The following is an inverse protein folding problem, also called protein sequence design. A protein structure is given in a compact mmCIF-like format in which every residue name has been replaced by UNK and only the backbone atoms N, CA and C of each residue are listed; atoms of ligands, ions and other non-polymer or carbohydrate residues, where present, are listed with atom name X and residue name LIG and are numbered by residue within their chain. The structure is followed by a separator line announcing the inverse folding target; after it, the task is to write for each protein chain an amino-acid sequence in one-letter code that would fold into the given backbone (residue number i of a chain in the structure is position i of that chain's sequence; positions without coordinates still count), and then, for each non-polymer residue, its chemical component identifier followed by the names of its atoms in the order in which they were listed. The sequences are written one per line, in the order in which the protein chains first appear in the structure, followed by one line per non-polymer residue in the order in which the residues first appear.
data_IF_848808843855
#
_entry.id   IF_848808843855
#
_cell.length_a   1.000
_cell.length_b   1.000
_cell.length_c   1.000
_cell.angle_alpha   90.00
_cell.angle_beta   90.00
_cell.angle_gamma   90.00
#
_symmetry.space_group_name_H-M   'P 1'
#
loop_
_entity.id
_entity.type
_entity.pdbx_description
1 polymer ?
#
# COMPACT_ATOMS: atom_id res chain seq x y z
N UNK A 1 21.71 18.82 -12.99
CA UNK A 1 19.70 18.73 -13.47
C UNK A 1 19.38 19.06 -15.16
N UNK A 2 18.59 17.68 -14.70
CA UNK A 2 17.56 18.03 -16.15
C UNK A 2 16.38 19.08 -15.70
N UNK A 3 15.55 19.87 -16.58
CA UNK A 3 14.76 20.82 -16.39
C UNK A 3 13.28 20.25 -16.05
N UNK A 4 13.10 19.99 -15.18
CA UNK A 4 11.74 19.44 -13.99
C UNK A 4 10.69 19.32 -15.79
N UNK A 5 10.11 19.81 -16.94
CA UNK A 5 9.59 19.66 -17.96
C UNK A 5 9.85 18.86 -18.76
N UNK A 6 11.25 18.95 -18.69
CA UNK A 6 12.09 17.87 -20.03
C UNK A 6 11.88 15.86 -19.07
N UNK A 7 12.21 16.25 -17.80
CA UNK A 7 12.71 15.06 -16.68
C UNK A 7 11.39 14.31 -16.36
N UNK A 8 9.98 15.08 -16.39
CA UNK A 8 8.98 15.24 -16.47
C UNK A 8 8.17 14.11 -17.72
N UNK A 9 8.47 15.23 -18.79
CA UNK A 9 8.34 14.40 -20.05
C UNK A 9 9.02 13.37 -20.25
N UNK A 10 10.36 12.74 -20.25
CA UNK A 10 10.80 11.76 -20.13
C UNK A 10 10.25 10.35 -19.47
N UNK A 11 9.78 10.78 -18.15
CA UNK A 11 9.14 10.03 -17.13
C UNK A 11 7.97 9.22 -17.79
N UNK A 12 7.35 10.47 -18.07
CA UNK A 12 5.81 10.46 -18.66
C UNK A 12 5.68 9.42 -20.08
N UNK A 13 6.94 9.82 -20.86
CA UNK A 13 7.16 8.97 -22.15
C UNK A 13 7.63 7.61 -21.59
N UNK A 14 8.52 7.12 -20.64
CA UNK A 14 8.71 5.59 -20.11
C UNK A 14 7.38 4.63 -19.34
N UNK A 15 6.05 6.02 -19.47
CA UNK A 15 5.17 4.99 -18.40
C UNK A 15 4.27 5.47 -19.01
N UNK A 16 3.37 4.56 -19.26
CA UNK A 16 1.88 4.38 -20.15
C UNK A 16 0.70 4.33 -18.99
N UNK A 17 1.02 4.10 -18.02
CA UNK A 17 0.26 4.17 -16.78
C UNK A 17 0.30 5.36 -15.73
N UNK A 18 0.65 5.84 -16.05
CA UNK A 18 0.85 7.46 -15.31
C UNK A 18 -0.43 7.61 -14.41
N UNK A 19 -0.71 7.87 -13.47
CA UNK A 19 -1.64 8.33 -12.24
C UNK A 19 -2.91 7.55 -12.71
N UNK A 20 -2.39 6.07 -13.36
CA UNK A 20 -3.58 4.95 -13.38
C UNK A 20 -3.36 3.85 -12.49
N UNK A 21 -2.40 3.77 -11.80
CA UNK A 21 -1.93 2.82 -10.84
C UNK A 21 -2.51 3.05 -9.75
N UNK A 22 -2.93 1.58 -8.92
CA UNK A 22 -3.52 1.73 -7.49
C UNK A 22 -2.52 0.96 -6.55
N UNK A 23 -2.40 1.75 -5.23
CA UNK A 23 -1.92 0.66 -4.04
C UNK A 23 -2.85 0.25 -3.41
N UNK A 24 -2.48 -1.01 -3.01
CA UNK A 24 -3.50 -1.69 -1.70
C UNK A 24 -3.40 -0.68 -0.45
N UNK A 25 -3.90 -0.04 0.43
CA UNK A 25 -4.05 0.49 1.63
C UNK A 25 -4.15 -0.24 2.69
N UNK A 26 -5.64 -0.85 2.35
CA UNK A 26 -6.26 -2.19 3.55
C UNK A 26 -6.51 -3.06 2.95
N UNK A 27 -6.46 -4.58 4.02
CA UNK A 27 -6.99 -5.54 3.52
C UNK A 27 -8.10 -5.25 5.09
N UNK A 28 -9.43 -6.03 4.45
CA UNK A 28 -10.71 -6.43 5.75
C UNK A 28 -10.58 -7.99 5.42
N UNK A 29 -10.61 -8.98 6.61
CA UNK A 29 -10.89 -9.95 6.75
C UNK A 29 -12.65 -10.13 7.40
N UNK A 30 -13.43 -10.93 6.87
CA UNK A 30 -14.64 -10.98 7.18
C UNK A 30 -14.77 -12.86 7.81
N UNK A 31 -14.82 -12.81 8.75
CA UNK A 31 -14.89 -13.74 9.36
C UNK A 31 -15.97 -13.72 10.38
N UNK A 32 -16.39 -15.22 10.78
CA UNK A 32 -17.47 -15.18 12.16
C UNK A 32 -17.35 -16.31 12.93
N UNK A 33 -18.02 -16.10 13.91
CA UNK A 33 -18.32 -17.14 14.81
C UNK A 33 -19.82 -18.08 14.98
N UNK A 34 -20.59 -18.88 15.73
CA UNK A 34 -21.85 -19.54 15.67
C UNK A 34 -22.94 -18.57 15.53
N UNK A 35 -22.96 -17.33 15.56
CA UNK A 35 -23.66 -16.32 15.84
C UNK A 35 -23.80 -14.86 14.99
N UNK A 36 -22.28 -14.82 14.85
CA UNK A 36 -22.31 -12.88 14.11
C UNK A 36 -21.06 -13.26 13.22
N UNK A 37 -21.15 -12.08 12.39
CA UNK A 37 -19.73 -11.90 11.57
C UNK A 37 -19.28 -10.63 11.91
N UNK A 38 -17.96 -10.55 11.75
CA UNK A 38 -16.77 -9.71 12.14
C UNK A 38 -15.83 -9.60 11.19
N UNK A 39 -15.30 -7.99 11.04
CA UNK A 39 -14.05 -7.34 10.33
C UNK A 39 -13.05 -6.81 10.86
N UNK A 40 -12.22 -7.96 10.79
CA UNK A 40 -10.48 -7.52 10.67
C UNK A 40 -10.09 -6.59 9.82
N UNK A 41 -9.96 -5.23 9.85
CA UNK A 41 -8.95 -4.08 9.52
C UNK A 41 -7.48 -4.25 9.46
N UNK A 42 -6.83 -4.03 8.61
CA UNK A 42 -5.52 -4.25 8.44
C UNK A 42 -4.90 -3.24 7.27
N UNK A 43 -3.86 -2.40 8.14
CA UNK A 43 -3.65 -1.11 7.39
C UNK A 43 -2.17 -1.74 6.92
N UNK A 44 -2.04 -1.52 5.06
CA UNK A 44 -0.61 -1.59 4.85
C UNK A 44 0.55 -0.16 5.30
N UNK A 45 0.86 -0.13 6.32
CA UNK A 45 1.32 0.83 6.73
C UNK A 45 2.75 1.14 6.15
N UNK A 46 3.47 -0.06 5.42
CA UNK A 46 4.69 -0.15 5.08
C UNK A 46 4.84 -0.21 3.36
N UNK A 47 3.44 0.15 3.16
CA UNK A 47 3.35 0.64 1.35
C UNK A 47 3.72 -0.50 0.74
N UNK A 48 4.11 -1.73 1.36
CA UNK A 48 4.39 -3.22 0.72
C UNK A 48 3.44 -3.22 -0.53
N UNK A 49 4.78 -3.68 -1.57
CA UNK A 49 3.79 -3.98 -2.60
C UNK A 49 2.76 -4.88 -2.86
N UNK A 50 1.58 -4.05 -3.42
CA UNK A 50 0.48 -5.11 -3.78
C UNK A 50 0.41 -6.20 -3.66
N UNK A 51 1.48 -7.46 -4.13
CA UNK A 51 1.72 -8.68 -4.51
C UNK A 51 1.95 -9.12 -3.36
N UNK A 52 2.62 -8.55 -2.35
CA UNK A 52 3.40 -9.45 -0.97
C UNK A 52 2.40 -8.68 -0.13
N UNK A 53 1.66 -7.98 0.03
CA UNK A 53 0.72 -7.42 0.87
C UNK A 53 -0.25 -8.55 0.71
N UNK A 54 -0.82 -9.19 -0.35
CA UNK A 54 -2.06 -9.82 -0.88
C UNK A 54 -1.66 -11.41 -0.17
N UNK A 55 -0.31 -11.88 -0.46
CA UNK A 55 -0.06 -13.30 -0.66
C UNK A 55 -0.09 -13.35 1.28
N UNK A 56 0.92 -12.14 1.91
CA UNK A 56 1.16 -11.94 3.40
C UNK A 56 -0.64 -11.95 4.28
N UNK A 57 -1.52 -10.96 3.27
CA UNK A 57 -2.36 -11.26 4.21
C UNK A 57 -3.10 -12.94 3.92
N UNK A 58 -3.38 -13.87 2.94
CA UNK A 58 -3.84 -14.68 2.52
C UNK A 58 -3.02 -15.58 3.26
N UNK A 59 -1.93 -15.66 3.81
CA UNK A 59 -1.18 -16.85 4.44
C UNK A 59 -1.19 -16.56 5.71
N UNK A 60 -1.79 -15.47 6.38
CA UNK A 60 -1.67 -15.14 7.84
C UNK A 60 -3.14 -15.00 8.33
N UNK A 61 -4.13 -14.75 7.26
CA UNK A 61 -5.51 -13.99 7.92
C UNK A 61 -6.43 -15.35 8.45
N UNK A 62 -6.06 -16.75 8.43
CA UNK A 62 -6.94 -17.40 9.93
C UNK A 62 -5.96 -17.24 11.05
N UNK A 63 -4.92 -16.98 11.16
CA UNK A 63 -4.31 -16.76 11.95
C UNK A 63 -4.37 -15.37 12.98
N UNK A 64 -4.76 -14.19 12.31
CA UNK A 64 -5.24 -13.22 12.45
C UNK A 64 -6.59 -12.75 12.85
N UNK A 65 -7.41 -14.01 12.34
CA UNK A 65 -8.69 -13.75 12.80
C UNK A 65 -9.03 -14.26 13.94
N UNK A 66 -8.25 -15.52 14.23
CA UNK A 66 -8.04 -16.41 15.49
C UNK A 66 -7.71 -15.29 16.83
N UNK A 67 -6.58 -14.40 16.40
CA UNK A 67 -5.92 -13.83 17.35
C UNK A 67 -7.25 -12.53 17.85
N UNK A 68 -7.83 -12.15 16.89
CA UNK A 68 -9.07 -10.96 16.79
C UNK A 68 -9.90 -12.04 17.96
N UNK A 69 -10.77 -13.02 17.12
CA UNK A 69 -11.68 -13.74 17.95
C UNK A 69 -10.96 -13.50 20.01
N UNK A 70 -9.86 -14.38 19.49
CA UNK A 70 -9.17 -14.13 21.65
C UNK A 70 -9.65 -13.36 22.26
N UNK A 71 -9.05 -11.84 21.61
CA UNK A 71 -9.08 -10.70 22.03
C UNK A 71 -10.38 -10.53 22.24
N UNK A 72 -11.59 -10.67 21.32
CA UNK A 72 -12.49 -10.25 21.43
C UNK A 72 -13.33 -11.18 22.48
N UNK A 73 -12.67 -12.16 22.96
CA UNK A 73 -13.66 -13.38 23.51
C UNK A 73 -14.20 -13.78 23.14
N UNK A 74 -14.40 -14.23 21.73
CA UNK A 74 -15.40 -15.11 20.70
C UNK A 74 -14.59 -16.53 20.57
N UNK A 75 -15.22 -16.75 19.60
CA UNK A 75 -14.55 -18.40 18.44
C UNK A 75 -14.63 -17.87 17.25
N UNK A 76 -13.50 -18.22 16.86
CA UNK A 76 -13.55 -17.94 15.45
C UNK A 76 -13.88 -19.69 14.66
N UNK A 77 -14.70 -19.47 13.59
CA UNK A 77 -15.08 -20.85 13.24
C UNK A 77 -14.40 -20.78 11.68
N UNK A 78 -14.84 -19.58 10.85
CA UNK A 78 -14.00 -19.93 9.37
C UNK A 78 -14.34 -18.33 9.06
N UNK A 79 -13.13 -18.26 7.95
CA UNK A 79 -12.98 -16.87 7.09
C UNK A 79 -14.20 -16.88 5.83
N UNK A 80 -15.04 -15.58 5.53
CA UNK A 80 -16.08 -15.62 5.24
C UNK A 80 -15.10 -14.81 3.60
N UNK A 81 -14.73 -14.18 3.97
CA UNK A 81 -14.39 -13.21 2.61
C UNK A 81 -13.32 -12.58 3.26
N UNK A 82 -12.15 -11.95 1.97
CA UNK A 82 -10.73 -11.17 2.06
C UNK A 82 -10.99 -10.16 0.97
N UNK A 83 -11.18 -8.83 1.35
CA UNK A 83 -11.63 -7.93 0.88
C UNK A 83 -9.87 -6.89 0.80
N UNK A 84 -9.73 -6.25 -0.57
CA UNK A 84 -8.67 -5.51 -0.44
C UNK A 84 -9.09 -3.90 -1.04
N UNK A 85 -8.70 -2.55 -0.61
CA UNK A 85 -8.92 -1.49 -0.68
C UNK A 85 -7.88 -0.85 -1.40
N UNK A 86 -8.27 -0.65 -2.65
CA UNK A 86 -6.93 -0.03 -2.85
C UNK A 86 -7.44 2.05 -3.44
N UNK A 87 -6.09 2.34 -3.42
CA UNK A 87 -6.20 4.13 -3.65
C UNK A 87 -5.33 4.56 -4.85
N UNK A 88 -5.99 5.44 -5.71
CA UNK A 88 -5.57 5.98 -6.71
C UNK A 88 -3.96 6.65 -6.32
N UNK A 89 -2.79 5.89 -7.13
CA UNK A 89 -1.68 6.65 -6.49
C UNK A 89 -1.38 8.34 -7.66
N UNK A 90 -1.03 8.90 -6.87
CA UNK A 90 -0.47 10.27 -7.59
C UNK A 90 1.24 10.21 -7.74
N UNK A 91 1.25 9.62 -9.06
CA UNK A 91 2.51 9.88 -9.86
C UNK A 91 3.14 11.02 -10.18
N UNK A 92 1.94 12.24 -10.55
CA UNK A 92 2.46 13.35 -10.71
C UNK A 92 3.38 13.88 -8.91
N UNK A 93 2.60 13.75 -7.94
CA UNK A 93 2.81 14.46 -6.53
C UNK A 93 4.53 13.70 -6.46
N UNK A 94 4.35 12.03 -6.71
CA UNK A 94 5.36 11.18 -5.97
C UNK A 94 6.40 11.58 -7.11
N UNK A 95 6.49 11.79 -8.26
CA UNK A 95 7.14 12.89 -9.25
C UNK A 95 8.00 14.20 -8.87
N UNK A 96 7.10 15.22 -8.03
CA UNK A 96 7.21 15.95 -7.70
C UNK A 96 8.47 15.89 -6.51
N UNK A 97 7.82 15.01 -5.63
CA UNK A 97 9.33 14.64 -4.19
C UNK A 97 10.58 14.13 -4.51
N UNK A 98 10.61 13.10 -5.56
CA UNK A 98 11.47 12.62 -5.82
C UNK A 98 12.42 13.49 -6.77
N UNK A 99 11.76 14.58 -7.70
CA UNK A 99 12.30 15.56 -8.26
C UNK A 99 13.26 16.08 -7.24
N UNK A 100 12.44 17.11 -6.24
CA UNK A 100 13.18 18.19 -5.35
C UNK A 100 14.28 17.39 -4.31
N UNK A 101 13.81 15.91 -3.86
CA UNK A 101 15.13 15.25 -3.30
C UNK A 101 16.39 15.10 -3.99
N UNK A 102 16.24 14.96 -5.43
CA UNK A 102 17.50 15.16 -6.28
C UNK A 102 18.01 16.20 -6.67
N UNK A 103 16.97 17.63 -6.13
CA UNK A 103 17.77 18.36 -7.10
C UNK A 103 18.39 18.91 -5.48
N UNK A 104 18.07 18.72 -4.18
CA UNK A 104 18.67 18.99 -2.73
C UNK A 104 20.23 18.03 -2.86
N UNK A 105 19.83 16.56 -3.47
CA UNK A 105 21.35 15.40 -3.39
C UNK A 105 22.19 16.33 -4.31
N UNK A 106 21.47 16.68 -5.57
CA UNK A 106 22.76 17.61 -6.67
C UNK A 106 23.68 18.66 -5.95
N UNK A 107 22.44 19.79 -5.36
CA UNK A 107 23.19 20.92 -4.44
C UNK A 107 24.44 20.07 -3.20
N UNK A 108 23.93 19.21 -2.28
CA UNK A 108 24.30 19.02 -1.52
C UNK A 108 25.91 18.82 -1.71
N UNK A 109 26.03 17.77 -3.13
CA UNK A 109 27.37 16.95 -3.88
C UNK A 109 28.01 17.89 -4.37
N UNK A 110 26.96 19.35 -4.86
CA UNK A 110 28.19 20.22 -5.15
C UNK A 110 28.87 21.54 -3.99
N UNK A 111 28.15 21.30 -2.72
CA UNK A 111 28.20 22.24 -1.61
C UNK A 111 29.33 21.51 -0.45
N UNK A 112 29.27 20.22 -1.05
CA UNK A 112 30.31 18.90 0.06
C UNK A 112 29.51 19.30 1.55
N UNK A 113 28.32 19.29 1.86
CA UNK A 113 27.46 19.54 2.85
C UNK A 113 26.98 18.07 2.92
#
# INVERSE_FOLDING_TARGET
MVAYGIAKARAKANRTDWNERTEITKAVITWFDADYEYELEIENEHRMDNEEFTAWVEENAESLAKADAEENGTTFEEIDSIDFEETDIDDDALFDEAYEAACEFEWECQTGR
#
